data_IF_109830072059
#
_entry.id   IF_109830072059
#
_cell.length_a   1.000
_cell.length_b   1.000
_cell.length_c   1.000
_cell.angle_alpha   90.00
_cell.angle_beta   90.00
_cell.angle_gamma   90.00
#
_symmetry.space_group_name_H-M   'P 1'
#
loop_
_entity.id
_entity.type
_entity.pdbx_description
1 polymer ?
#
# COMPACT_ATOMS: atom_id res chain seq x y z
N UNK A 1 31.06 -1.03 1.55
CA UNK A 1 30.28 -1.20 1.53
C UNK A 1 29.01 -0.08 0.65
N UNK A 2 28.06 -0.41 -0.31
CA UNK A 2 27.04 0.35 -1.04
C UNK A 2 26.37 -0.35 -1.61
N UNK A 3 25.31 -0.65 -0.79
CA UNK A 3 24.02 -1.51 -1.35
C UNK A 3 23.23 -1.45 -0.58
N UNK A 4 22.42 -0.40 -0.42
CA UNK A 4 20.81 0.39 0.38
C UNK A 4 20.60 1.35 -1.22
N UNK A 5 20.84 2.15 -2.04
CA UNK A 5 20.86 3.01 -2.75
C UNK A 5 19.78 2.42 -3.88
N UNK A 6 19.35 1.46 -4.37
CA UNK A 6 18.49 1.10 -5.12
C UNK A 6 17.32 0.55 -5.36
N UNK A 7 16.87 0.73 -4.08
CA UNK A 7 15.29 -0.07 -3.69
C UNK A 7 13.86 1.56 -3.45
N UNK A 8 14.64 2.70 -3.80
CA UNK A 8 13.88 3.84 -3.58
C UNK A 8 13.34 4.10 -4.90
N UNK A 9 14.03 4.17 -6.58
CA UNK A 9 14.06 4.24 -7.61
C UNK A 9 12.45 3.43 -8.31
N UNK A 10 12.08 2.55 -7.90
CA UNK A 10 11.11 1.64 -8.18
C UNK A 10 10.27 1.83 -7.68
N UNK A 11 9.75 2.76 -6.78
CA UNK A 11 8.58 2.88 -5.61
C UNK A 11 8.26 4.21 -6.32
N UNK A 12 7.16 4.03 -7.56
CA UNK A 12 6.64 5.50 -7.76
C UNK A 12 5.43 5.71 -6.91
N UNK A 13 5.30 5.85 -6.28
CA UNK A 13 3.70 6.38 -5.50
C UNK A 13 3.27 7.64 -6.37
N UNK A 14 1.89 6.94 -6.81
CA UNK A 14 0.99 7.63 -7.67
C UNK A 14 0.48 9.08 -7.49
N UNK A 15 1.41 9.62 -6.70
CA UNK A 15 1.33 10.89 -5.84
C UNK A 15 2.26 11.81 -6.58
N UNK A 16 3.27 10.91 -6.51
CA UNK A 16 4.80 12.13 -6.70
C UNK A 16 4.29 13.24 -8.33
N UNK A 17 3.56 12.30 -9.14
CA UNK A 17 2.79 13.08 -10.82
C UNK A 17 2.37 14.42 -10.34
N UNK A 18 1.62 14.64 -8.78
CA UNK A 18 0.92 16.05 -8.52
C UNK A 18 2.38 16.66 -7.66
N UNK A 19 3.17 16.64 -7.46
CA UNK A 19 4.58 17.15 -6.06
C UNK A 19 5.37 18.37 -7.89
N UNK A 20 4.90 17.52 -8.92
CA UNK A 20 6.12 18.22 -9.78
C UNK A 20 5.97 19.50 -10.29
N UNK A 21 4.84 19.79 -10.15
CA UNK A 21 4.27 21.30 -10.55
C UNK A 21 5.03 22.20 -9.89
N UNK A 22 5.03 22.32 -8.73
CA UNK A 22 5.52 22.98 -7.13
C UNK A 22 7.43 23.82 -7.76
N UNK A 23 8.02 22.79 -8.06
CA UNK A 23 9.36 22.91 -7.70
C UNK A 23 9.98 23.55 -8.78
N UNK A 24 9.73 24.75 -9.38
CA UNK A 24 10.56 25.75 -9.47
C UNK A 24 11.78 25.63 -8.63
N UNK A 25 12.99 25.40 -8.43
CA UNK A 25 14.47 25.34 -8.16
C UNK A 25 14.87 27.04 -7.86
N UNK A 26 14.67 27.35 -6.90
CA UNK A 26 14.98 29.51 -6.94
C UNK A 26 16.91 29.19 -6.71
N UNK A 27 17.74 30.30 -7.51
CA UNK A 27 19.26 30.07 -7.46
C UNK A 27 19.69 29.71 -6.65
N UNK A 28 21.09 29.64 -6.37
CA UNK A 28 21.56 29.06 -4.85
C UNK A 28 22.13 30.86 -4.72
N UNK A 29 21.53 31.36 -3.41
CA UNK A 29 22.36 32.43 -2.47
C UNK A 29 22.66 31.92 -1.09
N UNK A 30 24.07 32.02 -1.11
CA UNK A 30 24.78 31.89 0.24
C UNK A 30 24.60 32.72 1.35
N UNK A 31 24.41 31.99 2.90
CA UNK A 31 24.26 32.06 3.71
C UNK A 31 22.78 32.39 4.77
N UNK A 32 23.05 31.13 5.28
CA UNK A 32 21.54 31.11 6.17
C UNK A 32 21.39 29.34 6.47
N UNK A 33 22.35 28.98 7.93
CA UNK A 33 22.07 27.58 8.68
C UNK A 33 21.20 28.02 9.68
N UNK A 34 20.80 29.09 10.39
CA UNK A 34 19.95 28.55 11.20
C UNK A 34 18.85 28.93 10.46
N UNK A 35 18.17 29.51 9.59
CA UNK A 35 16.86 29.90 8.80
C UNK A 35 16.29 28.22 7.60
N UNK A 36 17.97 27.35 7.38
CA UNK A 36 17.81 26.24 7.08
C UNK A 36 17.17 25.14 7.71
N UNK A 37 17.58 25.38 9.34
CA UNK A 37 17.44 24.27 10.53
C UNK A 37 15.56 24.71 10.63
N UNK A 38 15.65 25.96 11.01
CA UNK A 38 13.74 26.09 10.80
C UNK A 38 12.88 25.69 9.94
N UNK A 39 13.38 26.28 8.63
CA UNK A 39 12.39 25.68 7.27
C UNK A 39 12.69 23.93 7.27
N UNK A 40 13.77 23.31 7.73
CA UNK A 40 13.78 21.89 7.39
C UNK A 40 12.40 21.36 9.04
N UNK A 41 12.77 22.04 10.44
CA UNK A 41 11.89 21.68 11.00
C UNK A 41 10.18 21.88 10.58
N UNK A 42 9.79 22.86 10.22
CA UNK A 42 8.93 23.36 9.53
C UNK A 42 8.22 22.64 8.13
N UNK A 43 9.25 21.75 7.70
CA UNK A 43 8.82 21.00 6.24
C UNK A 43 8.43 19.48 7.16
N UNK A 44 9.74 19.25 8.51
CA UNK A 44 9.23 17.71 8.61
C UNK A 44 7.81 17.88 9.77
N UNK A 45 7.56 19.01 10.35
CA UNK A 45 6.10 19.12 11.23
C UNK A 45 4.88 19.03 9.98
N UNK A 46 4.88 19.83 8.86
CA UNK A 46 4.29 19.48 7.87
C UNK A 46 4.02 18.43 7.26
N UNK A 47 4.75 17.25 7.20
CA UNK A 47 4.70 15.77 6.65
C UNK A 47 4.24 15.05 7.64
N UNK A 48 4.63 15.22 9.02
CA UNK A 48 4.26 14.74 10.26
C UNK A 48 2.40 14.71 10.26
N UNK A 49 2.01 15.99 9.96
CA UNK A 49 0.99 16.25 9.82
C UNK A 49 0.11 15.89 8.78
N UNK A 50 0.27 15.77 7.74
CA UNK A 50 -0.02 15.28 6.40
C UNK A 50 0.33 13.90 6.38
N UNK A 51 0.82 13.19 6.95
CA UNK A 51 0.92 11.65 7.37
C UNK A 51 -0.30 11.33 8.46
N UNK A 52 -0.56 11.91 8.91
CA UNK A 52 -1.12 12.11 10.29
C UNK A 52 -2.92 12.10 9.37
N UNK A 53 -2.97 13.09 8.54
CA UNK A 53 -4.54 13.26 8.11
C UNK A 53 -4.62 12.22 6.93
N UNK A 54 -3.59 11.68 6.23
CA UNK A 54 -3.62 10.30 5.42
C UNK A 54 -4.15 9.31 6.15
N UNK A 55 -3.13 9.14 7.03
CA UNK A 55 -3.73 7.95 7.88
C UNK A 55 -5.58 8.02 8.91
N UNK A 56 -5.49 8.76 8.87
CA UNK A 56 -6.96 8.94 9.63
C UNK A 56 -8.18 9.09 7.95
N UNK A 57 -7.56 9.58 7.00
CA UNK A 57 -8.62 9.35 5.67
C UNK A 57 -8.37 8.11 5.44
N UNK A 58 -7.00 7.00 5.04
CA UNK A 58 -7.31 5.97 5.01
C UNK A 58 -8.05 4.76 5.69
N UNK A 59 -8.07 4.84 6.83
CA UNK A 59 -8.68 4.11 8.04
C UNK A 59 -10.09 3.53 7.95
N UNK A 60 -10.33 2.42 7.72
CA UNK A 60 -11.49 2.20 7.79
C UNK A 60 -12.23 1.08 9.17
N UNK A 61 -13.26 0.94 9.20
CA UNK A 61 -14.19 0.32 10.24
C UNK A 61 -14.83 -0.47 9.94
N UNK A 62 -15.35 -0.35 8.70
CA UNK A 62 -16.37 -1.50 8.21
C UNK A 62 -16.06 -2.55 6.65
N UNK A 63 -16.27 -3.59 6.51
CA UNK A 63 -16.13 -4.22 4.88
C UNK A 63 -16.75 -2.81 3.95
N UNK A 64 -18.34 -2.28 4.43
CA UNK A 64 -18.65 -0.96 3.40
C UNK A 64 -17.91 -0.21 3.07
N UNK A 65 -17.47 0.55 3.92
CA UNK A 65 -16.43 1.49 4.04
C UNK A 65 -15.13 1.40 3.15
N UNK A 66 -14.82 0.26 3.14
CA UNK A 66 -13.58 -0.31 3.06
C UNK A 66 -13.90 -0.15 0.96
N UNK A 67 -15.18 -1.21 1.06
CA UNK A 67 -15.76 -0.91 -0.73
C UNK A 67 -15.68 0.17 -1.57
N UNK A 68 -16.28 1.16 -0.60
CA UNK A 68 -16.52 2.66 -1.18
C UNK A 68 -15.35 3.31 -1.58
N UNK A 69 -14.04 2.93 -0.19
CA UNK A 69 -12.93 3.67 -0.50
C UNK A 69 -12.52 2.89 -1.79
N UNK A 70 -12.03 2.04 -1.52
CA UNK A 70 -11.68 0.68 -3.07
C UNK A 70 -11.93 1.28 -4.08
N UNK A 71 -13.37 1.52 -4.34
CA UNK A 71 -13.98 1.80 -5.64
C UNK A 71 -13.74 3.09 -6.04
N UNK A 72 -12.79 3.86 -5.21
CA UNK A 72 -12.63 5.57 -5.61
C UNK A 72 -10.90 5.30 -6.08
N UNK A 73 -10.66 4.20 -5.50
CA UNK A 73 -8.92 4.31 -5.62
C UNK A 73 -8.62 3.81 -6.96
N UNK A 74 -7.46 3.63 -7.08
CA UNK A 74 -6.35 3.20 -8.35
C UNK A 74 -6.09 1.42 -7.95
N UNK A 75 -6.70 0.70 -8.30
CA UNK A 75 -6.41 -0.74 -7.79
C UNK A 75 -5.07 -1.11 -8.55
N UNK A 76 -4.37 -2.34 -8.23
CA UNK A 76 -3.42 -2.72 -9.06
C UNK A 76 -3.50 -3.43 -10.04
N UNK A 77 -2.90 -3.33 -11.14
CA UNK A 77 -3.25 -3.86 -12.28
C UNK A 77 -3.52 -5.28 -12.59
N UNK A 78 -5.25 -5.37 -13.42
CA UNK A 78 -5.83 -6.99 -12.87
C UNK A 78 -6.48 -7.45 -12.29
N UNK A 79 -6.38 -6.74 -11.26
CA UNK A 79 -7.28 -6.69 -10.07
C UNK A 79 -8.31 -6.01 -10.14
N UNK A 80 -9.68 -6.85 -10.31
CA UNK A 80 -10.77 -6.55 -9.88
C UNK A 80 -11.77 -6.62 -8.56
N UNK A 81 -12.18 -5.41 -8.52
CA UNK A 81 -13.32 -5.07 -6.91
C UNK A 81 -14.36 -5.98 -6.96
N UNK A 82 -14.65 -6.84 -6.27
CA UNK A 82 -16.07 -8.04 -6.20
C UNK A 82 -16.67 -7.51 -4.78
N UNK A 83 -18.07 -7.41 -4.91
CA UNK A 83 -18.79 -7.17 -3.29
C UNK A 83 -19.85 -7.84 -3.89
N UNK A 84 -19.83 -9.24 -3.59
CA UNK A 84 -20.75 -10.07 -3.41
C UNK A 84 -20.53 -11.86 -3.33
N UNK A 85 -20.55 -12.54 -1.88
CA UNK A 85 -21.19 -12.24 -0.86
C UNK A 85 -19.88 -11.71 0.20
N UNK A 86 -19.06 -11.63 -0.09
CA UNK A 86 -17.68 -10.91 0.50
C UNK A 86 -17.10 -9.63 -0.39
N UNK A 87 -16.73 -8.94 0.42
CA UNK A 87 -15.54 -7.90 -0.27
C UNK A 87 -14.57 -8.84 -0.81
N UNK A 88 -13.92 -8.59 -2.50
CA UNK A 88 -12.91 -9.62 -2.73
C UNK A 88 -12.02 -8.91 -3.65
N UNK A 89 -10.86 -9.23 -3.75
CA UNK A 89 -9.82 -8.00 -4.64
C UNK A 89 -9.53 -9.37 -5.44
N UNK A 90 -10.09 -9.56 -6.65
CA UNK A 90 -9.43 -11.30 -7.24
C UNK A 90 -8.80 -10.37 -9.02
N UNK A 91 -7.34 -11.08 -9.03
CA UNK A 91 -6.84 -11.31 -10.71
C UNK A 91 -7.01 -11.92 -11.32
N UNK A 92 -7.64 -12.11 -12.02
CA UNK A 92 -7.63 -12.85 -12.93
C UNK A 92 -6.73 -13.04 -14.06
N UNK A 93 -5.92 -14.25 -13.83
CA UNK A 93 -4.81 -14.65 -14.96
C UNK A 93 -4.90 -15.71 -15.55
N UNK A 94 -4.20 -15.68 -16.91
CA UNK A 94 -4.10 -17.34 -17.96
C UNK A 94 -3.77 -18.45 -17.15
N UNK A 95 -2.71 -18.02 -16.05
CA UNK A 95 -1.94 -19.22 -15.81
C UNK A 95 -2.56 -19.47 -14.23
N UNK A 96 -3.14 -18.49 -13.02
CA UNK A 96 -3.48 -18.65 -11.81
C UNK A 96 -4.19 -17.14 -11.10
N UNK A 97 -5.53 -17.89 -10.57
CA UNK A 97 -6.22 -16.43 -10.22
C UNK A 97 -5.81 -16.40 -9.31
N UNK A 98 -5.47 -15.09 -8.86
CA UNK A 98 -4.81 -14.92 -6.77
C UNK A 98 -5.93 -13.81 -6.96
N UNK A 99 -5.97 -13.56 -5.04
CA UNK A 99 -6.86 -12.82 -4.75
C UNK A 99 -6.98 -12.93 -3.42
N UNK A 100 -7.25 -11.79 -3.07
CA UNK A 100 -7.67 -11.33 -1.40
C UNK A 100 -9.40 -11.56 -0.85
N UNK A 101 -9.90 -12.05 0.17
CA UNK A 101 -10.93 -12.27 0.10
C UNK A 101 -11.03 -11.34 1.46
N UNK A 102 -11.89 -10.33 1.98
CA UNK A 102 -12.12 -9.67 3.32
C UNK A 102 -13.86 -9.96 3.43
N UNK A 103 -14.01 -10.37 4.87
CA UNK A 103 -14.84 -10.60 5.30
C UNK A 103 -15.40 -9.29 6.23
N UNK A 104 -16.49 -9.22 7.09
CA UNK A 104 -17.39 -8.46 7.47
C UNK A 104 -16.52 -7.32 8.86
N UNK A 105 -15.77 -8.56 9.41
CA UNK A 105 -14.69 -8.10 10.43
C UNK A 105 -13.64 -7.34 9.50
N UNK A 106 -13.36 -7.11 8.79
CA UNK A 106 -12.38 -6.91 8.23
C UNK A 106 -10.74 -8.03 8.06
N UNK A 107 -11.41 -9.21 8.75
CA UNK A 107 -10.33 -10.19 8.63
C UNK A 107 -10.46 -10.23 7.48
N UNK A 108 -8.87 -11.39 6.53
CA UNK A 108 -8.55 -11.40 5.26
C UNK A 108 -8.39 -12.79 5.32
N UNK A 109 -8.21 -13.10 3.74
CA UNK A 109 -7.80 -14.44 3.10
C UNK A 109 -7.17 -14.46 1.81
N UNK A 110 -5.72 -14.13 1.66
CA UNK A 110 -5.08 -14.07 0.53
C UNK A 110 -4.91 -15.85 -0.48
N UNK A 111 -5.31 -15.71 -1.29
CA UNK A 111 -5.57 -17.16 -2.06
C UNK A 111 -4.48 -17.12 -3.45
N UNK A 112 -4.22 -18.36 -3.90
CA UNK A 112 -3.64 -18.33 -5.48
C UNK A 112 -3.74 -19.61 -5.76
N UNK A 113 -4.60 -19.70 -7.01
CA UNK A 113 -5.29 -20.75 -7.50
C UNK A 113 -6.53 -21.13 -6.74
N UNK A 114 -6.27 -22.87 -6.60
CA UNK A 114 -6.95 -23.62 -4.98
C UNK A 114 -6.41 -23.44 -3.78
N UNK A 115 -4.99 -22.43 -3.95
CA UNK A 115 -4.54 -22.27 -2.51
C UNK A 115 -4.98 -21.47 -1.62
N UNK A 116 -4.88 -21.38 -0.01
CA UNK A 116 -5.18 -20.31 0.40
C UNK A 116 -3.35 -20.35 1.04
N UNK A 117 -2.93 -18.90 1.07
CA UNK A 117 -2.05 -18.27 1.17
C UNK A 117 -2.24 -17.92 3.11
N UNK A 118 -1.29 -17.77 3.75
CA UNK A 118 -0.51 -17.66 5.18
C UNK A 118 -1.02 -16.15 5.30
N UNK A 119 -1.50 -15.68 5.94
CA UNK A 119 -1.41 -14.16 6.07
C UNK A 119 -0.27 -13.92 7.18
N UNK A 120 0.62 -14.79 7.47
CA UNK A 120 2.20 -14.67 7.59
C UNK A 120 2.34 -14.13 6.62
N UNK A 121 3.00 -14.58 5.38
CA UNK A 121 3.35 -13.94 4.23
C UNK A 121 3.29 -12.33 3.45
N UNK A 122 1.77 -11.69 4.26
CA UNK A 122 1.81 -10.40 4.01
C UNK A 122 1.64 -9.59 5.20
N UNK A 123 2.31 -10.17 6.26
CA UNK A 123 1.83 -9.28 7.53
C UNK A 123 2.80 -8.10 7.90
N UNK A 124 3.59 -7.73 7.08
CA UNK A 124 4.49 -6.74 7.05
C UNK A 124 3.75 -5.66 6.30
N UNK A 125 2.95 -5.90 5.77
CA UNK A 125 1.96 -4.89 5.00
C UNK A 125 1.02 -4.60 6.32
N UNK A 126 0.56 -4.80 7.28
CA UNK A 126 -0.28 -4.78 8.06
C UNK A 126 0.17 -3.55 9.02
N UNK A 127 -0.10 -2.56 9.55
CA UNK A 127 0.29 -1.60 10.95
C UNK A 127 -0.40 -2.42 12.05
N UNK A 128 -0.93 -3.68 11.86
CA UNK A 128 -1.32 -3.59 13.52
C UNK A 128 -0.53 -4.86 13.71
N UNK A 129 -0.29 -5.03 14.80
CA UNK A 129 0.25 -6.48 15.87
C UNK A 129 -0.93 -7.75 15.44
N UNK A 130 -1.77 -7.54 15.79
CA UNK A 130 -2.96 -8.34 15.27
C UNK A 130 -2.88 -8.82 13.83
N UNK A 131 -2.41 -9.39 13.39
CA UNK A 131 -1.59 -9.76 11.91
C UNK A 131 -2.77 -10.30 10.78
N UNK A 132 -4.07 -9.95 11.37
CA UNK A 132 -5.27 -10.84 10.71
C UNK A 132 -6.42 -9.49 10.56
N UNK A 133 -5.84 -8.40 10.84
CA UNK A 133 -7.23 -7.30 10.41
C UNK A 133 -6.58 -6.24 9.59
N UNK A 134 -7.38 -6.22 8.62
CA UNK A 134 -7.56 -4.41 7.81
C UNK A 134 -8.18 -3.44 8.17
N UNK A 135 -6.91 -2.43 8.44
CA UNK A 135 -7.40 -1.36 8.67
C UNK A 135 -7.14 -0.03 7.76
N UNK A 136 -6.60 0.17 6.83
CA UNK A 136 -6.40 0.81 5.63
C UNK A 136 -6.93 0.12 4.34
N UNK A 137 -6.86 1.02 3.57
CA UNK A 137 -6.99 1.31 1.83
C UNK A 137 -5.55 0.58 1.12
N UNK A 138 -4.37 1.28 1.95
CA UNK A 138 -3.65 1.04 1.37
C UNK A 138 -2.68 -0.47 1.93
N UNK A 139 -2.84 -0.96 3.40
CA UNK A 139 -3.19 -2.96 3.34
C UNK A 139 -3.33 -3.46 2.13
N UNK A 140 -4.79 -3.42 1.86
CA UNK A 140 -5.12 -3.68 0.60
C UNK A 140 -4.62 -3.95 -0.31
N UNK A 141 -4.17 -2.59 -1.40
CA UNK A 141 -3.78 -2.38 -2.15
C UNK A 141 -2.07 -2.93 -2.30
N UNK A 142 -1.94 -2.98 -0.91
CA UNK A 142 0.26 -3.38 -0.96
C UNK A 142 -0.29 -5.03 -1.08
N UNK A 143 -1.07 -5.12 -0.44
CA UNK A 143 -1.29 -6.79 -0.21
C UNK A 143 -1.73 -7.90 -1.52
N UNK A 144 -2.53 -6.73 -2.29
CA UNK A 144 -2.94 -7.52 -3.70
C UNK A 144 -2.00 -7.20 -4.62
N UNK A 145 -1.07 -5.82 -4.46
CA UNK A 145 0.10 -5.81 -5.37
C UNK A 145 1.22 -6.72 -5.34
N UNK A 146 1.31 -7.12 -3.81
CA UNK A 146 2.23 -8.12 -3.33
C UNK A 146 1.66 -9.63 -4.12
N UNK A 147 0.79 -10.15 -3.99
CA UNK A 147 0.06 -11.26 -4.46
C UNK A 147 0.19 -11.05 -5.42
N UNK A 148 -0.03 -10.02 -6.59
CA UNK A 148 0.42 -9.89 -8.36
C UNK A 148 1.50 -9.89 -8.27
N UNK A 149 2.62 -9.53 -7.48
CA UNK A 149 4.11 -9.89 -8.11
C UNK A 149 4.21 -11.37 -8.39
N UNK A 150 4.71 -11.73 -9.51
CA UNK A 150 5.00 -13.11 -10.06
C UNK A 150 5.99 -14.06 -9.11
N UNK A 151 6.78 -13.44 -8.09
CA UNK A 151 8.48 -14.59 -7.91
C UNK A 151 8.31 -14.46 -6.24
N UNK A 152 7.45 -14.30 -5.88
CA UNK A 152 7.46 -14.60 -3.96
C UNK A 152 6.64 -16.17 -3.91
N UNK A 153 5.39 -16.25 -4.71
CA UNK A 153 4.93 -17.15 -3.93
C UNK A 153 5.54 -18.82 -5.04
N UNK A 154 6.73 -18.82 -4.80
CA UNK A 154 6.87 -20.90 -4.86
C UNK A 154 5.86 -21.42 -4.02
N UNK A 155 5.39 -22.78 -4.46
CA UNK A 155 5.11 -23.77 -3.75
C UNK A 155 6.30 -23.95 -2.57
N UNK A 156 5.87 -24.12 -1.64
CA UNK A 156 6.58 -25.10 -0.39
C UNK A 156 6.60 -26.25 -0.92
N UNK A 157 7.46 -26.73 -1.66
CA UNK A 157 7.51 -28.20 -2.26
C UNK A 157 7.67 -29.11 -0.35
N UNK A 158 6.66 -29.68 -0.22
CA UNK A 158 6.91 -31.19 1.04
C UNK A 158 7.54 -31.91 0.13
N UNK A 159 8.51 -32.25 0.96
CA UNK A 159 9.91 -33.21 1.38
C UNK A 159 9.43 -33.85 2.18
#
# INVERSE_FOLDING_TARGET
MLKQRRLIDDAVLSVWSKLTDNFSLPPPRSSQTSKRRERLQLENELLETMELDIFMEENVQTAQELYKKLSQETLPSGYNLINSPKLSLVRLEATEDKGLEIEDKLTFKGFQGHHKISNSVVSHYLCSKLRDKIKSVTEVINIAAYLGSKEQLRPMKSS
#
